data_IF_385209193447
#
_entry.id   IF_385209193447
#
_cell.length_a   1.000
_cell.length_b   1.000
_cell.length_c   1.000
_cell.angle_alpha   90.00
_cell.angle_beta   90.00
_cell.angle_gamma   90.00
#
_symmetry.space_group_name_H-M   'P 1'
#
loop_
_entity.id
_entity.type
_entity.pdbx_description
1 polymer ?
#
# COMPACT_ATOMS: atom_id res chain seq x y z
N UNK A 1 6.90 1.33 -13.97
CA UNK A 1 7.31 0.50 -12.77
C UNK A 1 5.97 1.09 -11.17
N UNK A 2 5.93 -0.12 -10.95
CA UNK A 2 5.08 -0.41 -9.84
C UNK A 2 5.65 -0.33 -8.60
N UNK A 3 5.47 0.20 -7.37
CA UNK A 3 6.01 0.61 -5.85
C UNK A 3 4.84 -0.17 -5.23
N UNK A 4 5.32 -1.04 -4.26
CA UNK A 4 4.62 -1.38 -3.03
C UNK A 4 4.82 -0.83 -1.83
N UNK A 5 4.59 -0.18 -0.77
CA UNK A 5 5.24 0.51 0.45
C UNK A 5 4.55 -0.30 1.33
N UNK A 6 5.43 -0.66 2.00
CA UNK A 6 4.91 -1.78 3.78
C UNK A 6 4.69 -3.02 2.88
N UNK A 7 5.58 -3.28 1.57
CA UNK A 7 5.57 -4.79 1.54
C UNK A 7 5.02 -6.01 2.25
N UNK A 8 5.62 -5.95 3.51
CA UNK A 8 6.08 -6.84 4.22
C UNK A 8 6.79 -8.28 3.83
N UNK A 9 5.65 -9.38 3.97
CA UNK A 9 6.27 -10.59 3.06
C UNK A 9 6.49 -10.68 1.55
N UNK A 10 6.50 -9.57 0.98
CA UNK A 10 6.86 -9.67 -0.73
C UNK A 10 5.78 -10.36 -1.17
N UNK A 11 5.26 -10.99 -0.83
CA UNK A 11 4.45 -11.76 -1.58
C UNK A 11 3.47 -11.07 -2.77
N UNK A 12 2.72 -10.31 -2.60
CA UNK A 12 1.93 -9.42 -3.05
C UNK A 12 2.77 -8.99 -4.56
N UNK A 13 4.01 -8.39 -4.31
CA UNK A 13 4.85 -7.90 -5.20
C UNK A 13 5.63 -9.06 -6.07
N UNK A 14 5.43 -10.30 -5.65
CA UNK A 14 6.17 -11.54 -6.14
C UNK A 14 5.82 -12.55 -7.38
N UNK A 15 4.01 -12.03 -6.57
CA UNK A 15 3.02 -12.73 -7.64
C UNK A 15 2.73 -11.69 -8.89
N UNK A 16 2.22 -10.34 -8.59
CA UNK A 16 2.48 -9.66 -9.48
C UNK A 16 3.70 -9.78 -10.47
N UNK A 17 4.43 -9.62 -9.97
CA UNK A 17 6.33 -9.49 -11.06
C UNK A 17 5.76 -11.22 -11.77
N UNK A 18 5.58 -11.98 -10.96
CA UNK A 18 5.32 -13.02 -12.06
C UNK A 18 4.45 -13.21 -13.05
N UNK A 19 3.35 -12.81 -13.25
CA UNK A 19 2.18 -12.48 -13.51
C UNK A 19 2.28 -11.92 -14.53
N UNK A 20 2.76 -10.55 -14.23
CA UNK A 20 2.95 -9.49 -15.18
C UNK A 20 5.07 -9.20 -15.56
N UNK A 21 5.28 -10.13 -16.44
CA UNK A 21 6.85 -9.92 -16.82
C UNK A 21 7.41 -8.83 -17.23
N UNK A 22 6.17 -7.91 -17.97
CA UNK A 22 6.74 -6.95 -18.88
C UNK A 22 6.57 -5.24 -18.22
N UNK A 23 6.32 -5.58 -16.47
CA UNK A 23 6.42 -4.68 -15.77
C UNK A 23 7.06 -4.73 -14.34
N UNK A 24 8.40 -4.10 -14.08
CA UNK A 24 8.66 -4.00 -12.91
C UNK A 24 8.61 -3.55 -11.58
N UNK A 25 8.44 -4.16 -10.57
CA UNK A 25 8.05 -4.26 -9.21
C UNK A 25 9.39 -3.79 -8.03
N UNK A 26 9.01 -2.75 -7.17
CA UNK A 26 9.48 -2.71 -6.40
C UNK A 26 8.83 -2.73 -4.91
N UNK A 27 9.22 -3.67 -3.99
CA UNK A 27 8.66 -4.06 -2.84
C UNK A 27 9.59 -3.20 -1.43
N UNK A 28 8.95 -2.38 -1.16
CA UNK A 28 9.67 -1.14 -0.05
C UNK A 28 9.16 -1.40 1.64
N UNK A 29 9.97 -1.76 2.43
CA UNK A 29 9.97 -2.10 3.77
C UNK A 29 10.74 -1.96 4.96
N UNK A 30 10.61 -1.22 5.46
CA UNK A 30 11.80 -1.24 6.74
C UNK A 30 12.24 -2.18 7.53
N UNK A 31 11.40 -3.29 8.00
CA UNK A 31 11.53 -4.52 8.31
C UNK A 31 11.94 -6.02 6.97
N UNK A 32 13.04 -6.02 6.61
CA UNK A 32 13.54 -7.33 5.94
C UNK A 32 13.47 -8.35 6.29
N UNK A 33 12.97 -8.99 7.83
CA UNK A 33 13.11 -10.35 8.45
C UNK A 33 12.02 -10.98 7.15
N UNK A 34 10.73 -11.21 7.59
CA UNK A 34 9.80 -11.06 6.59
C UNK A 34 10.00 -11.64 4.67
N UNK A 35 11.04 -10.87 4.54
CA UNK A 35 11.09 -10.38 2.98
C UNK A 35 12.44 -11.48 2.34
N UNK A 36 13.44 -12.46 3.74
CA UNK A 36 14.71 -13.06 3.32
C UNK A 36 14.49 -14.37 2.34
N UNK A 37 13.58 -14.96 2.50
CA UNK A 37 13.40 -16.02 1.69
C UNK A 37 12.48 -15.97 0.35
N UNK A 38 12.05 -14.36 0.13
CA UNK A 38 11.15 -14.61 -1.29
C UNK A 38 12.49 -13.98 -1.85
N UNK A 39 13.43 -12.70 -1.23
CA UNK A 39 14.49 -11.84 -1.83
C UNK A 39 15.58 -13.27 -2.55
N UNK A 40 15.58 -14.14 -1.63
CA UNK A 40 16.50 -15.30 -2.05
C UNK A 40 16.60 -16.14 -3.59
N UNK A 41 14.37 -15.76 -3.31
CA UNK A 41 13.94 -16.88 -4.39
C UNK A 41 13.92 -15.57 -5.97
N UNK A 42 13.63 -14.69 -5.69
CA UNK A 42 13.70 -13.73 -6.94
C UNK A 42 14.99 -13.83 -8.02
N UNK A 43 16.41 -14.51 -7.46
CA UNK A 43 17.41 -14.48 -8.25
C UNK A 43 17.37 -15.36 -9.01
N UNK A 44 16.44 -16.80 -8.63
CA UNK A 44 16.30 -18.12 -8.77
C UNK A 44 16.25 -17.27 -10.95
N UNK A 45 16.19 -18.58 -11.66
CA UNK A 45 16.21 -18.72 -12.80
C UNK A 45 14.37 -18.87 -13.12
N UNK A 46 14.13 -18.34 -13.75
CA UNK A 46 12.17 -18.10 -14.07
C UNK A 46 11.56 -19.02 -13.50
N UNK A 47 11.86 -20.64 -14.62
CA UNK A 47 11.74 -21.62 -14.14
C UNK A 47 11.75 -22.15 -12.71
N UNK A 48 12.46 -21.99 -12.26
CA UNK A 48 12.47 -22.16 -10.76
C UNK A 48 11.99 -20.86 -9.49
N UNK A 49 10.99 -20.29 -10.11
CA UNK A 49 10.86 -19.30 -9.02
C UNK A 49 11.10 -18.02 -9.37
N UNK A 50 12.10 -17.40 -10.17
CA UNK A 50 12.92 -16.29 -10.03
C UNK A 50 11.54 -15.21 -10.21
N UNK A 51 11.88 -14.05 -10.47
CA UNK A 51 11.47 -13.13 -10.83
C UNK A 51 12.88 -11.38 -10.98
N UNK A 52 12.80 -11.78 -11.99
CA UNK A 52 14.11 -11.04 -12.30
C UNK A 52 13.54 -9.75 -12.75
N UNK A 53 12.28 -9.04 -12.95
CA UNK A 53 11.46 -7.54 -12.71
C UNK A 53 10.84 -7.54 -11.39
N UNK A 54 11.61 -8.26 -10.21
CA UNK A 54 11.44 -7.28 -8.67
C UNK A 54 12.52 -7.15 -8.01
N UNK A 55 12.57 -6.31 -7.33
CA UNK A 55 13.79 -6.12 -6.24
C UNK A 55 12.85 -5.26 -4.97
N UNK A 56 13.55 -5.44 -3.86
CA UNK A 56 13.12 -5.48 -2.63
C UNK A 56 14.17 -4.51 -1.90
N UNK A 57 13.58 -3.17 -1.25
CA UNK A 57 14.16 -1.94 -1.22
C UNK A 57 14.13 -1.79 0.89
N UNK A 58 14.99 -2.17 1.33
CA UNK A 58 14.90 -1.90 2.47
C UNK A 58 15.05 0.00 3.16
N UNK A 59 13.83 0.40 3.77
CA UNK A 59 13.55 2.04 3.48
C UNK A 59 12.28 2.21 4.21
N UNK A 60 12.19 2.95 5.40
CA UNK A 60 11.08 3.58 5.81
C UNK A 60 10.10 4.63 4.95
N UNK A 61 8.96 4.63 4.58
CA UNK A 61 8.26 5.80 4.31
C UNK A 61 8.77 6.82 4.22
N UNK A 62 9.72 7.74 5.29
CA UNK A 62 9.74 8.75 5.96
C UNK A 62 11.14 8.93 5.56
N UNK A 63 12.24 7.99 4.64
CA UNK A 63 13.50 8.16 4.30
C UNK A 63 13.80 7.25 3.24
N UNK A 64 12.84 7.69 2.47
CA UNK A 64 12.46 7.04 0.79
C UNK A 64 13.75 7.71 -0.35
N UNK A 65 15.05 6.59 -0.67
CA UNK A 65 16.40 6.93 -1.37
C UNK A 65 15.57 7.36 -2.70
N UNK A 66 16.60 8.74 -2.95
CA UNK A 66 16.86 9.84 -3.74
C UNK A 66 16.59 9.44 -5.44
N UNK A 67 17.08 8.14 -5.66
CA UNK A 67 16.64 7.49 -7.05
C UNK A 67 15.16 7.33 -7.01
N UNK A 68 14.60 7.39 -5.96
CA UNK A 68 13.09 6.89 -6.46
C UNK A 68 12.48 7.80 -7.11
N UNK A 69 13.00 9.25 -7.14
CA UNK A 69 12.38 10.35 -7.73
C UNK A 69 11.54 10.02 -8.68
N UNK A 70 10.33 10.04 -8.91
CA UNK A 70 9.56 10.28 -10.20
C UNK A 70 9.31 9.15 -10.70
N UNK A 71 9.72 7.42 -10.21
CA UNK A 71 10.13 6.54 -10.33
C UNK A 71 8.59 5.71 -10.79
N UNK A 72 7.50 5.79 -9.76
CA UNK A 72 6.65 5.00 -9.60
C UNK A 72 5.29 5.27 -10.82
N UNK A 73 4.61 4.83 -11.55
CA UNK A 73 3.72 4.80 -12.43
C UNK A 73 2.52 4.72 -11.51
N UNK A 74 2.54 3.25 -10.53
CA UNK A 74 1.76 3.29 -9.58
C UNK A 74 2.36 2.80 -8.48
N UNK A 75 1.84 3.47 -7.46
CA UNK A 75 1.84 3.04 -5.86
C UNK A 75 0.93 2.66 -5.41
N UNK A 76 1.61 1.55 -4.37
CA UNK A 76 0.35 0.53 -3.57
C UNK A 76 0.59 1.03 -1.95
N UNK A 77 0.14 0.99 -0.92
CA UNK A 77 0.23 1.22 0.23
C UNK A 77 -1.23 -0.14 0.95
N UNK A 78 -0.92 -1.12 0.80
CA UNK A 78 -2.20 -2.17 1.03
C UNK A 78 -2.18 -2.86 2.62
N UNK A 79 -3.16 -2.52 3.24
CA UNK A 79 -2.61 -3.03 4.65
C UNK A 79 -1.78 -2.49 5.74
N UNK A 80 -1.49 -1.17 5.29
CA UNK A 80 -0.69 -0.96 6.23
C UNK A 80 -0.67 -1.20 7.98
N UNK A 81 0.39 -1.43 8.27
CA UNK A 81 0.11 -1.32 9.43
C UNK A 81 1.41 -0.56 10.94
N UNK A 82 0.99 0.01 12.37
CA UNK A 82 2.12 0.51 12.57
C UNK A 82 1.94 2.06 12.24
N UNK A 83 3.64 2.68 12.21
CA UNK A 83 3.65 4.14 11.90
C UNK A 83 2.95 4.69 10.31
N UNK A 84 3.09 3.70 9.33
CA UNK A 84 2.50 3.51 8.23
C UNK A 84 1.24 3.94 8.50
N UNK A 85 0.53 3.09 8.90
CA UNK A 85 -1.10 3.39 8.81
C UNK A 85 -1.13 4.25 9.14
N UNK A 86 -0.76 4.83 10.79
CA UNK A 86 -1.10 5.93 11.18
C UNK A 86 -1.07 7.55 10.07
N UNK A 87 0.33 7.40 9.48
CA UNK A 87 0.47 7.98 8.68
C UNK A 87 -0.15 8.51 7.14
N UNK A 88 -0.53 7.04 6.96
CA UNK A 88 -2.00 6.66 5.73
C UNK A 88 -3.17 7.22 5.99
N UNK A 89 -3.77 6.88 7.28
CA UNK A 89 -5.23 7.15 7.75
C UNK A 89 -5.50 8.58 8.56
N UNK A 90 -4.09 9.03 8.63
CA UNK A 90 -4.57 10.16 9.64
C UNK A 90 -3.77 11.89 7.88
N UNK A 91 -3.76 11.09 6.75
CA UNK A 91 -2.81 12.15 6.32
C UNK A 91 -1.77 12.77 6.35
N UNK A 92 -0.92 12.32 6.95
CA UNK A 92 0.71 12.84 7.18
C UNK A 92 1.29 13.54 6.52
N UNK A 93 1.46 15.04 6.57
CA UNK A 93 1.82 15.56 5.43
C UNK A 93 3.56 15.11 4.58
N UNK A 94 4.28 15.10 5.45
CA UNK A 94 5.81 14.71 5.56
C UNK A 94 5.81 13.58 4.64
N UNK A 95 4.78 12.41 5.18
CA UNK A 95 4.72 10.84 4.25
C UNK A 95 3.95 10.95 2.75
N UNK A 96 3.05 11.59 2.89
CA UNK A 96 2.30 12.42 1.84
C UNK A 96 3.16 12.57 1.19
N UNK A 97 4.15 13.50 0.96
CA UNK A 97 4.82 14.44 0.54
C UNK A 97 5.92 13.25 0.08
N UNK A 98 6.52 12.83 0.27
CA UNK A 98 7.38 11.68 0.24
C UNK A 98 7.09 10.36 -0.99
N UNK A 99 5.49 10.19 -0.76
CA UNK A 99 5.07 9.08 -1.52
C UNK A 99 4.62 10.25 -2.96
N UNK A 100 4.20 11.49 -2.65
CA UNK A 100 4.20 12.25 -4.24
C UNK A 100 5.37 12.08 -4.84
N UNK A 101 6.60 12.67 -4.07
CA UNK A 101 7.71 12.56 -4.87
C UNK A 101 8.28 11.52 -5.20
N UNK A 102 8.07 10.29 -5.12
CA UNK A 102 8.74 8.90 -6.00
C UNK A 102 7.57 8.74 -7.02
N UNK A 103 6.07 9.39 -6.78
CA UNK A 103 5.57 9.39 -8.47
C UNK A 103 5.99 10.27 -9.32
N UNK A 104 5.64 9.42 -10.63
CA UNK A 104 5.67 10.33 -11.95
C UNK A 104 4.75 11.21 -12.24
N UNK A 105 4.11 12.04 -13.27
CA UNK A 105 3.45 12.71 -13.40
C UNK A 105 2.27 11.56 -13.87
N UNK A 106 1.20 11.83 -13.49
CA UNK A 106 -0.19 11.02 -13.71
C UNK A 106 -0.12 9.86 -12.76
N UNK A 107 1.08 9.26 -11.86
CA UNK A 107 0.69 8.15 -11.48
C UNK A 107 -0.36 7.90 -10.71
N UNK A 108 -0.86 6.51 -10.56
CA UNK A 108 -1.93 5.63 -9.76
C UNK A 108 -1.35 5.45 -8.16
N UNK A 109 -1.60 6.05 -7.44
CA UNK A 109 -1.69 5.88 -5.95
C UNK A 109 -2.84 5.25 -5.47
N UNK A 110 -3.03 3.41 -5.04
CA UNK A 110 -4.19 2.79 -4.02
C UNK A 110 -3.37 2.76 -2.99
N UNK A 111 -4.63 3.11 -2.49
CA UNK A 111 -4.03 3.04 -0.69
C UNK A 111 -5.43 1.88 -0.56
N UNK A 112 -5.36 0.80 0.48
CA UNK A 112 -6.29 -0.19 0.88
C UNK A 112 -6.04 -0.24 2.86
N UNK A 113 -6.82 0.09 3.67
CA UNK A 113 -6.75 -0.37 4.58
C UNK A 113 -7.53 -1.27 5.23
N UNK A 114 -7.06 -2.27 6.25
CA UNK A 114 -8.44 -2.83 6.53
C UNK A 114 -8.32 -3.40 7.89
N UNK A 115 -9.11 -3.00 8.57
CA UNK A 115 -9.55 -2.61 10.26
C UNK A 115 -10.55 -3.58 10.54
N UNK A 116 -10.02 -4.15 11.55
CA UNK A 116 -11.29 -4.94 12.35
C UNK A 116 -11.58 -3.96 13.73
N UNK A 117 -12.76 -3.09 13.94
CA UNK A 117 -12.62 -2.71 15.09
C UNK A 117 -12.59 -2.92 16.24
N UNK A 118 -12.96 -4.09 16.87
CA UNK A 118 -12.76 -5.00 18.06
C UNK A 118 -11.65 -5.69 17.69
N UNK A 119 -10.80 -6.61 17.15
CA UNK A 119 -9.33 -7.33 17.00
C UNK A 119 -8.39 -6.09 16.31
N UNK A 120 -8.84 -4.95 16.72
CA UNK A 120 -7.62 -4.58 15.97
C UNK A 120 -7.77 -3.03 16.99
N UNK A 121 -8.47 -3.24 18.06
CA UNK A 121 -8.78 -2.43 19.38
C UNK A 121 -7.43 -1.68 19.84
N UNK A 122 -6.83 -2.40 20.20
CA UNK A 122 -5.41 -2.21 20.93
C UNK A 122 -4.37 -1.01 20.06
N UNK A 123 -4.64 -1.63 18.67
CA UNK A 123 -3.60 -0.54 17.82
C UNK A 123 -4.84 0.49 17.44
N UNK A 124 -5.20 0.48 17.52
CA UNK A 124 -6.03 1.43 16.64
C UNK A 124 -5.93 2.71 18.21
N UNK A 125 -6.17 2.53 19.29
CA UNK A 125 -6.25 3.33 20.24
C UNK A 125 -4.99 3.72 20.28
N UNK A 126 -3.76 2.87 20.32
CA UNK A 126 -2.33 2.75 20.55
C UNK A 126 -1.41 3.98 19.50
N UNK A 127 -2.09 4.12 18.40
CA UNK A 127 -2.01 5.03 17.19
C UNK A 127 -2.45 6.51 17.01
N UNK A 128 -4.06 6.06 17.94
CA UNK A 128 -4.66 7.19 17.92
C UNK A 128 -5.62 8.00 17.03
N UNK A 129 -6.12 6.76 16.19
CA UNK A 129 -6.90 6.48 14.60
C UNK A 129 -8.11 7.27 14.99
N UNK A 130 -8.93 7.99 14.17
CA UNK A 130 -9.92 8.12 14.59
C UNK A 130 -10.78 7.22 12.97
N UNK A 131 -11.93 6.70 13.52
CA UNK A 131 -12.94 5.59 12.86
C UNK A 131 -12.51 6.56 11.15
N UNK A 132 -12.59 5.99 10.23
CA UNK A 132 -12.42 5.88 8.71
C UNK A 132 -14.03 5.85 8.39
N UNK A 133 -15.12 7.07 8.93
CA UNK A 133 -16.07 7.01 8.43
C UNK A 133 -15.95 7.89 6.63
N UNK A 134 -17.18 7.69 6.37
CA UNK A 134 -17.15 8.55 5.12
C UNK A 134 -16.84 9.97 4.83
N UNK A 135 -17.38 10.87 6.63
CA UNK A 135 -17.43 11.97 6.81
C UNK A 135 -16.04 12.54 6.77
N UNK A 136 -15.41 11.96 7.67
CA UNK A 136 -14.10 11.84 8.07
C UNK A 136 -13.03 11.76 6.77
N UNK A 137 -13.47 10.55 5.91
CA UNK A 137 -12.41 10.74 4.65
C UNK A 137 -12.79 11.97 3.69
N UNK A 138 -14.03 12.14 3.26
CA UNK A 138 -14.61 13.47 2.58
C UNK A 138 -13.95 15.05 3.19
N UNK A 139 -13.89 14.81 4.02
CA UNK A 139 -14.19 16.40 4.77
C UNK A 139 -12.43 16.58 5.35
N UNK A 140 -11.31 15.59 5.88
CA UNK A 140 -10.52 15.89 6.27
C UNK A 140 -9.19 14.99 5.88
N UNK A 141 -9.54 13.68 5.47
CA UNK A 141 -8.23 12.90 4.63
C UNK A 141 -8.04 13.92 3.18
N UNK A 142 -8.97 13.37 1.81
CA UNK A 142 -9.22 13.80 0.89
C UNK A 142 -8.42 15.30 0.78
N UNK A 143 -9.20 15.99 1.40
CA UNK A 143 -8.09 17.38 1.50
C UNK A 143 -6.53 17.86 1.72
N UNK A 144 -6.23 16.65 3.03
CA UNK A 144 -4.46 16.35 3.10
C UNK A 144 -3.70 15.76 1.72
N UNK A 145 -4.68 14.89 0.86
CA UNK A 145 -4.24 14.11 -0.10
C UNK A 145 -3.93 14.70 -1.32
N UNK A 146 -5.13 15.81 -1.22
CA UNK A 146 -5.55 17.18 -2.59
C UNK A 146 -3.79 17.73 -1.98
N UNK A 147 -3.57 18.46 -0.91
CA UNK A 147 -2.78 19.37 -0.38
C UNK A 147 -0.79 18.75 -0.63
N UNK A 148 -0.99 17.55 -0.53
CA UNK A 148 -0.03 16.76 -0.84
C UNK A 148 0.57 16.43 -2.58
N UNK A 149 -0.25 16.56 -3.56
CA UNK A 149 -0.70 16.89 -4.93
C UNK A 149 -1.66 15.21 -5.26
N UNK A 150 -2.23 15.24 -4.86
CA UNK A 150 -3.25 13.73 -5.00
C UNK A 150 -4.54 13.99 -5.25
N UNK A 151 -4.78 14.22 -6.30
CA UNK A 151 -6.26 13.97 -6.97
C UNK A 151 -6.84 13.04 -6.79
N UNK A 152 -7.95 12.96 -5.57
CA UNK A 152 -8.18 11.69 -5.38
C UNK A 152 -9.70 11.48 -6.76
N UNK A 153 -9.56 10.14 -7.31
CA UNK A 153 -10.36 9.20 -8.49
C UNK A 153 -11.57 8.98 -7.59
N UNK A 154 -11.78 7.80 -6.97
CA UNK A 154 -12.29 7.05 -5.93
C UNK A 154 -11.96 6.90 -4.94
N UNK A 155 -13.13 6.55 -3.75
CA UNK A 155 -12.88 6.24 -2.27
C UNK A 155 -13.81 5.36 -1.62
N UNK A 156 -13.71 4.91 -0.99
CA UNK A 156 -15.38 4.33 -0.36
C UNK A 156 -14.74 3.50 0.94
N UNK A 157 -15.67 2.77 1.33
CA UNK A 157 -15.67 1.71 2.60
C UNK A 157 -16.45 0.32 1.78
N UNK A 158 -16.24 -0.49 2.44
CA UNK A 158 -16.36 -1.95 1.68
C UNK A 158 -16.68 -2.62 2.97
N UNK A 159 -17.75 -3.53 2.95
CA UNK A 159 -17.52 -4.58 3.51
C UNK A 159 -16.89 -5.90 3.84
N UNK A 160 -17.36 -6.82 4.59
CA UNK A 160 -16.90 -8.30 3.96
C UNK A 160 -17.49 -8.76 3.03
N UNK A 161 -18.70 -8.52 2.71
CA UNK A 161 -19.67 -9.00 1.62
C UNK A 161 -19.65 -8.39 0.29
N UNK A 162 -18.83 -7.47 0.26
CA UNK A 162 -18.20 -6.74 -0.48
C UNK A 162 -16.93 -7.32 -1.62
N UNK A 163 -16.09 -7.70 -0.89
CA UNK A 163 -15.22 -8.44 -1.25
C UNK A 163 -14.60 -8.81 -2.23
N UNK A 164 -15.89 -9.70 -2.52
CA UNK A 164 -15.38 -10.97 -4.23
C UNK A 164 -15.32 -10.32 -5.23
N UNK A 165 -15.78 -8.91 -5.00
CA UNK A 165 -15.68 -7.99 -6.74
C UNK A 165 -14.20 -7.54 -6.29
N UNK A 166 -13.21 -7.29 -5.47
CA UNK A 166 -11.95 -6.98 -5.84
C UNK A 166 -11.21 -8.05 -6.06
N UNK A 167 -10.68 -8.28 -7.03
CA UNK A 167 -9.59 -9.03 -7.92
C UNK A 167 -8.23 -8.86 -7.42
N UNK A 168 -7.80 -8.97 -6.48
CA UNK A 168 -6.90 -8.67 -5.21
C UNK A 168 -6.15 -9.72 -4.51
N UNK A 169 -4.66 -10.08 -4.55
CA UNK A 169 -4.23 -11.40 -4.00
C UNK A 169 -4.83 -11.42 -2.17
N UNK A 170 -5.35 -9.75 -2.08
CA UNK A 170 -5.48 -10.13 -0.44
C UNK A 170 -7.15 -10.32 -0.16
N UNK A 171 -8.08 -10.28 -1.23
CA UNK A 171 -9.33 -10.24 -1.17
C UNK A 171 -9.37 -11.88 -0.79
N UNK A 172 -8.45 -12.88 -1.09
CA UNK A 172 -8.28 -14.17 -0.83
C UNK A 172 -7.83 -14.72 0.42
N UNK A 173 -7.02 -13.87 0.98
CA UNK A 173 -6.69 -13.69 2.54
C UNK A 173 -7.60 -12.75 3.92
N UNK A 174 -8.41 -12.12 3.38
CA UNK A 174 -9.64 -11.77 3.93
C UNK A 174 -10.61 -12.76 3.78
N UNK A 175 -10.99 -13.56 3.13
CA UNK A 175 -11.70 -14.32 3.17
C UNK A 175 -12.16 -15.20 3.89
N UNK A 176 -13.19 -15.28 5.46
CA UNK A 176 -13.30 -15.49 6.49
C UNK A 176 -13.15 -14.32 7.45
N UNK A 177 -13.17 -13.64 7.47
CA UNK A 177 -12.87 -11.99 8.22
C UNK A 177 -14.39 -11.07 7.86
N UNK A 178 -15.68 -11.73 8.30
CA UNK A 178 -16.56 -10.62 8.23
C UNK A 178 -16.79 -9.77 9.06
N UNK A 179 -15.95 -9.47 10.00
CA UNK A 179 -16.17 -8.06 10.73
C UNK A 179 -15.28 -7.20 10.29
N UNK A 180 -14.11 -6.74 9.32
CA UNK A 180 -13.17 -6.67 9.02
C UNK A 180 -14.05 -5.13 7.55
N UNK A 181 -13.72 -3.90 7.95
CA UNK A 181 -14.16 -3.32 6.89
C UNK A 181 -12.87 -2.46 6.21
N UNK A 182 -13.18 -2.35 5.15
CA UNK A 182 -12.16 -1.67 3.95
C UNK A 182 -12.70 -0.44 3.69
N UNK A 183 -11.21 0.29 4.02
CA UNK A 183 -11.42 1.84 2.95
C UNK A 183 -10.02 1.97 2.42
N UNK A 184 -10.86 2.58 1.29
CA UNK A 184 -10.66 2.55 0.05
C UNK A 184 -9.83 3.85 -0.62
N UNK A 185 -9.05 4.07 -0.76
CA UNK A 185 -8.79 5.08 -1.88
C UNK A 185 -7.44 4.99 -3.05
N UNK A 186 -8.17 5.93 -4.28
CA UNK A 186 -7.56 5.88 -5.56
C UNK A 186 -7.29 7.20 -5.71
N UNK A 187 -6.24 7.73 -5.77
CA UNK A 187 -5.66 8.97 -6.65
C UNK A 187 -4.63 9.15 -7.82
N UNK A 188 -4.68 10.43 -8.38
CA UNK A 188 -4.02 10.44 -9.50
C UNK A 188 -2.31 11.71 -8.56
N UNK A 189 -1.22 11.48 -8.97
CA UNK A 189 -0.08 12.61 -8.35
C UNK A 189 -0.46 13.69 -9.62
N UNK A 190 -0.88 14.99 -9.04
CA UNK A 190 -0.74 16.04 -10.12
C UNK A 190 0.34 16.92 -10.07
#
# INVERSE_FOLDING_TARGET
VIIDIGTGDGRFVYQSARENPNRFYIGIDPNTHPLEKISEKIHRKPAKGGAPNLLFIQAAVEDLPPELDGVANELHVHFPWGSLLRAIATGDAAVLQNLRRICSAGALLEVVIGLDPERDRSEIERLGLTPLSHEFIDNELIPKYAAAGFETIEHGILTASEWPELNTSWSKRLQGNEHRTITYLIARAV
#
